data_IF_973440165104
#
_entry.id   IF_973440165104
#
_cell.length_a   1.000
_cell.length_b   1.000
_cell.length_c   1.000
_cell.angle_alpha   90.00
_cell.angle_beta   90.00
_cell.angle_gamma   90.00
#
_symmetry.space_group_name_H-M   'P 1'
#
loop_
_entity.id
_entity.type
_entity.pdbx_description
1 polymer ?
#
# COMPACT_ATOMS: atom_id res chain seq x y z
N UNK A 1 -12.98 -0.57 5.98
CA UNK A 1 -12.45 0.45 6.32
C UNK A 1 -10.45 0.31 6.51
N UNK A 2 -9.40 0.51 6.04
CA UNK A 2 -7.89 0.12 6.43
C UNK A 2 -7.41 0.94 6.83
N UNK A 3 -6.51 0.83 8.21
CA UNK A 3 -5.86 1.85 8.78
C UNK A 3 -4.02 1.65 8.32
N UNK A 4 -3.48 2.84 8.11
CA UNK A 4 -2.22 2.89 7.51
C UNK A 4 -1.45 3.63 8.68
N UNK A 5 -1.01 2.84 9.95
CA UNK A 5 -0.13 3.39 10.66
C UNK A 5 1.09 3.54 10.33
N UNK A 6 1.12 4.62 11.01
CA UNK A 6 2.94 5.30 10.60
C UNK A 6 3.57 5.56 11.93
N UNK A 7 4.76 5.89 12.23
CA UNK A 7 5.77 6.40 13.12
C UNK A 7 5.71 7.91 13.29
N UNK A 8 6.11 8.78 12.61
CA UNK A 8 6.09 9.88 12.04
C UNK A 8 4.92 10.80 12.53
N UNK A 9 4.63 11.71 13.72
CA UNK A 9 3.68 12.40 13.81
C UNK A 9 4.20 13.62 14.41
N UNK A 10 3.95 14.55 14.34
CA UNK A 10 3.93 15.93 15.24
C UNK A 10 3.57 15.74 16.52
N UNK A 11 4.60 16.03 17.88
CA UNK A 11 4.32 15.71 18.76
C UNK A 11 3.34 16.72 19.52
N UNK A 12 2.41 16.67 19.67
CA UNK A 12 0.79 17.66 20.40
C UNK A 12 1.35 17.13 21.94
N UNK A 13 1.05 18.73 22.59
CA UNK A 13 1.66 18.48 23.84
C UNK A 13 0.23 18.28 24.84
N UNK A 14 -1.03 18.54 24.18
CA UNK A 14 -2.44 18.49 25.08
C UNK A 14 -3.56 17.42 24.29
N UNK A 15 -2.67 16.50 23.62
CA UNK A 15 -3.71 15.54 22.47
C UNK A 15 -2.89 14.49 22.06
N UNK A 16 -3.32 13.10 22.17
CA UNK A 16 -2.93 11.96 20.66
C UNK A 16 -2.76 12.79 19.88
N UNK A 17 -1.02 12.27 19.14
CA UNK A 17 -0.51 12.50 17.86
C UNK A 17 -1.42 11.72 17.07
N UNK A 18 -1.96 12.45 15.72
CA UNK A 18 -2.51 11.29 14.64
C UNK A 18 -1.69 10.71 14.31
N UNK A 19 -1.39 9.56 13.84
CA UNK A 19 -0.29 8.69 13.75
C UNK A 19 -0.68 7.68 12.29
N UNK A 20 -2.03 7.89 12.16
CA UNK A 20 -2.90 7.54 10.99
C UNK A 20 -3.58 7.74 10.03
N UNK A 21 -3.84 7.24 8.71
CA UNK A 21 -4.60 7.35 7.92
C UNK A 21 -5.92 6.39 7.62
N UNK A 22 -6.98 6.63 7.18
CA UNK A 22 -7.82 5.40 7.28
C UNK A 22 -8.17 5.59 5.54
N UNK A 23 -8.30 3.75 4.84
CA UNK A 23 -8.16 4.19 3.51
C UNK A 23 -9.19 3.62 3.70
N UNK A 24 -10.63 4.11 2.65
CA UNK A 24 -12.30 3.21 2.33
C UNK A 24 -11.90 1.89 1.48
N UNK A 25 -12.44 1.09 1.61
CA UNK A 25 -11.94 0.18 0.16
C UNK A 25 -13.90 0.26 -0.33
N UNK A 26 -13.84 -0.03 -1.48
CA UNK A 26 -15.55 0.28 -1.60
C UNK A 26 -15.26 -1.13 -3.04
N UNK A 27 -16.43 -1.67 -3.25
CA UNK A 27 -16.83 -2.45 -4.10
C UNK A 27 -17.83 -1.96 -5.43
N UNK A 28 -18.28 -1.81 -6.28
CA UNK A 28 -18.97 -2.19 -7.07
C UNK A 28 -20.42 -2.50 -7.12
N UNK A 29 -19.74 -4.27 -6.84
CA UNK A 29 -21.07 -5.21 -6.01
C UNK A 29 -20.63 -6.48 -5.74
N UNK A 30 -21.07 -7.20 -4.88
CA UNK A 30 -20.62 -8.16 -4.01
C UNK A 30 -19.89 -9.37 -4.92
N UNK A 31 -19.57 -9.43 -6.31
CA UNK A 31 -18.49 -10.20 -6.63
C UNK A 31 -17.54 -9.05 -6.84
N UNK A 32 -16.71 -9.25 -5.86
CA UNK A 32 -15.37 -8.47 -6.31
C UNK A 32 -13.91 -9.31 -6.29
N UNK A 33 -12.74 -8.41 -6.80
CA UNK A 33 -11.39 -9.47 -6.62
C UNK A 33 -11.02 -9.05 -5.15
N UNK A 34 -10.61 -10.19 -4.48
CA UNK A 34 -9.74 -10.10 -3.15
C UNK A 34 -8.86 -11.33 -3.15
N UNK A 35 -7.25 -10.89 -3.01
CA UNK A 35 -6.10 -12.04 -2.95
C UNK A 35 -5.53 -11.62 -1.82
N UNK A 36 -5.71 -12.48 -0.42
CA UNK A 36 -5.24 -12.52 0.72
C UNK A 36 -3.83 -12.99 0.99
N UNK A 37 -3.58 -11.21 1.09
CA UNK A 37 -1.83 -11.16 1.35
C UNK A 37 -1.55 -11.77 2.69
N UNK A 38 -0.02 -12.56 2.88
CA UNK A 38 -0.34 -13.21 3.80
C UNK A 38 1.04 -12.96 4.17
N UNK A 39 1.99 -12.96 6.38
CA UNK A 39 2.39 -12.59 6.21
C UNK A 39 2.98 -14.10 7.65
N UNK A 40 4.48 -14.39 7.44
CA UNK A 40 4.28 -15.79 8.63
C UNK A 40 4.19 -15.15 9.80
N UNK A 41 3.85 -17.01 10.54
CA UNK A 41 3.13 -16.57 11.83
C UNK A 41 4.59 -16.12 12.94
N UNK A 42 4.23 -15.17 14.01
CA UNK A 42 4.94 -15.06 14.90
C UNK A 42 5.59 -15.72 15.24
N UNK A 43 7.12 -15.64 15.69
CA UNK A 43 7.33 -17.00 16.77
C UNK A 43 7.01 -17.61 17.62
N UNK A 44 6.66 -16.64 18.52
CA UNK A 44 6.10 -16.84 19.61
C UNK A 44 4.44 -17.29 19.78
N UNK A 45 3.91 -18.00 18.70
CA UNK A 45 2.96 -18.16 18.28
C UNK A 45 2.75 -19.66 19.23
N UNK A 46 2.06 -19.81 19.89
CA UNK A 46 1.80 -20.99 20.70
C UNK A 46 1.53 -22.22 19.79
N UNK A 47 2.54 -23.11 20.14
CA UNK A 47 2.50 -24.61 19.06
C UNK A 47 1.43 -25.56 19.65
N UNK A 48 0.66 -25.02 20.79
CA UNK A 48 -0.10 -26.08 21.60
C UNK A 48 -1.46 -25.97 20.73
N UNK A 49 -2.27 -24.34 20.44
CA UNK A 49 -3.39 -24.46 19.56
C UNK A 49 -3.47 -24.94 17.80
N UNK A 50 -2.41 -25.01 17.59
CA UNK A 50 -2.40 -25.46 16.39
C UNK A 50 -2.67 -26.72 15.76
N UNK A 51 -3.70 -27.07 15.49
CA UNK A 51 -3.95 -28.02 15.16
C UNK A 51 -3.89 -27.82 13.37
N UNK A 52 -3.36 -28.26 12.94
CA UNK A 52 -2.43 -28.51 11.62
C UNK A 52 -3.80 -27.68 10.31
N UNK A 53 -5.42 -27.87 10.76
CA UNK A 53 -6.88 -27.41 10.06
C UNK A 53 -6.57 -26.00 9.85
N UNK A 54 -5.94 -25.01 10.65
CA UNK A 54 -6.11 -23.62 10.85
C UNK A 54 -5.10 -22.88 10.76
N UNK A 55 -4.22 -23.56 10.37
CA UNK A 55 -2.56 -22.80 10.00
C UNK A 55 -2.50 -22.97 8.79
N UNK A 56 -2.53 -22.12 7.55
CA UNK A 56 -2.10 -21.77 6.24
C UNK A 56 -0.84 -22.22 5.93
N UNK A 57 -0.16 -22.91 5.22
CA UNK A 57 1.42 -23.08 4.72
C UNK A 57 2.42 -22.07 4.58
N UNK A 58 1.86 -20.57 4.23
CA UNK A 58 2.35 -19.51 3.60
C UNK A 58 1.87 -18.50 4.52
N UNK A 59 1.41 -18.70 6.04
CA UNK A 59 1.15 -17.61 7.10
C UNK A 59 -0.03 -17.71 7.14
N UNK A 60 -0.54 -16.34 8.11
CA UNK A 60 -1.69 -15.79 8.38
C UNK A 60 -2.21 -14.56 7.51
N UNK A 61 -3.74 -14.57 7.15
CA UNK A 61 -3.30 -13.26 6.11
C UNK A 61 -3.29 -11.85 7.27
N UNK A 62 -2.72 -10.66 6.70
CA UNK A 62 -2.70 -9.75 6.72
C UNK A 62 -3.87 -9.18 7.47
N UNK A 63 -3.81 -7.94 8.23
CA UNK A 63 -5.08 -7.30 9.14
C UNK A 63 -5.49 -6.33 8.53
N UNK A 64 -6.57 -5.30 8.40
CA UNK A 64 -6.49 -4.09 8.18
C UNK A 64 -6.01 -2.85 8.71
N UNK A 65 -4.79 -3.35 9.76
CA UNK A 65 -4.26 -2.09 10.35
C UNK A 65 -2.97 -2.80 9.81
N UNK A 66 -2.27 -1.90 9.16
CA UNK A 66 -0.81 -1.71 8.57
C UNK A 66 0.11 -1.08 8.58
N UNK A 67 1.19 -1.52 9.68
CA UNK A 67 1.54 -0.47 9.45
C UNK A 67 3.24 -0.18 8.88
N UNK A 68 3.08 0.43 7.99
CA UNK A 68 4.20 1.26 7.14
C UNK A 68 4.62 2.42 7.02
N UNK A 69 5.93 2.56 7.22
CA UNK A 69 6.47 3.97 7.63
C UNK A 69 6.24 4.90 6.06
N UNK A 70 6.14 6.23 6.57
CA UNK A 70 5.81 7.06 5.28
C UNK A 70 7.43 7.64 5.32
N UNK A 71 7.69 7.96 3.51
CA UNK A 71 8.80 8.17 3.28
C UNK A 71 9.52 9.34 3.98
N UNK A 72 10.64 9.35 4.29
CA UNK A 72 11.07 10.09 5.55
C UNK A 72 11.87 11.01 4.39
N UNK A 73 12.14 12.45 5.32
CA UNK A 73 12.99 13.29 3.82
C UNK A 73 14.72 12.58 3.32
N UNK A 74 15.21 11.93 4.38
CA UNK A 74 16.13 11.18 3.99
C UNK A 74 16.79 10.16 3.19
N UNK A 75 15.54 9.45 2.71
CA UNK A 75 14.87 8.13 2.20
C UNK A 75 15.09 8.49 0.43
N UNK A 76 16.62 8.43 0.24
CA UNK A 76 17.48 8.33 -1.13
C UNK A 76 17.15 7.64 -2.06
N UNK A 77 16.56 6.48 -1.28
CA UNK A 77 16.14 5.24 -2.16
C UNK A 77 14.86 5.16 -2.94
N UNK A 78 14.07 5.71 -2.32
CA UNK A 78 12.31 5.93 -3.21
C UNK A 78 11.93 7.26 -3.22
N UNK A 79 12.48 8.27 -2.57
CA UNK A 79 11.91 9.43 -2.67
C UNK A 79 12.51 10.12 -3.93
N UNK A 80 11.58 10.39 -4.64
CA UNK A 80 11.53 11.26 -5.67
C UNK A 80 11.62 13.17 -5.72
N UNK A 81 11.65 13.65 -4.49
CA UNK A 81 11.16 15.49 -3.88
C UNK A 81 9.63 15.64 -4.87
N UNK A 82 8.34 14.61 -4.51
CA UNK A 82 7.18 15.00 -4.36
C UNK A 82 6.67 14.83 -3.20
N UNK A 83 6.37 15.79 -2.62
CA UNK A 83 6.08 15.92 -1.00
C UNK A 83 4.81 15.50 -0.41
N UNK A 84 3.81 15.19 -0.96
CA UNK A 84 2.91 13.73 -0.79
C UNK A 84 3.39 12.09 -1.74
N UNK A 85 4.56 11.89 -1.74
CA UNK A 85 4.88 10.69 -1.97
C UNK A 85 4.31 9.87 -1.30
N UNK A 86 3.05 8.76 -1.57
CA UNK A 86 2.95 7.44 -0.84
C UNK A 86 4.02 6.52 -0.63
N UNK A 87 4.66 5.58 0.30
CA UNK A 87 5.60 4.26 -0.15
C UNK A 87 5.07 3.32 -0.60
N UNK A 88 5.78 2.94 -1.98
CA UNK A 88 5.72 1.67 -2.73
C UNK A 88 4.91 0.50 -1.88
N UNK A 89 5.28 0.51 -0.92
CA UNK A 89 4.78 -0.83 0.24
C UNK A 89 3.33 -0.57 0.31
N UNK A 90 3.13 0.34 0.31
CA UNK A 90 1.58 0.83 0.42
C UNK A 90 0.75 0.43 -0.66
N UNK A 91 1.14 0.89 -1.77
CA UNK A 91 0.66 1.21 -3.10
C UNK A 91 0.02 -0.91 -3.47
N UNK A 92 1.79 -1.67 -3.39
CA UNK A 92 2.17 -2.76 -3.54
C UNK A 92 0.92 -3.47 -3.08
N UNK A 93 0.62 -3.27 -1.40
CA UNK A 93 -0.18 -4.35 -0.80
C UNK A 93 -1.69 -3.90 -1.48
N UNK A 94 -1.73 -2.65 -1.78
CA UNK A 94 -3.41 -2.41 -1.93
C UNK A 94 -3.35 -3.13 -3.29
N UNK A 95 -2.62 -2.94 -4.34
CA UNK A 95 -2.54 -3.37 -5.76
C UNK A 95 -3.05 -4.95 -6.12
N UNK A 96 -1.80 -5.49 -5.19
CA UNK A 96 -1.65 -7.06 -5.32
C UNK A 96 -2.95 -7.81 -4.50
N UNK A 97 -3.82 -7.12 -3.59
CA UNK A 97 -5.03 -7.38 -2.31
C UNK A 97 -5.91 -7.48 -4.13
N UNK A 98 -6.33 -6.29 -4.82
CA UNK A 98 -7.21 -5.99 -5.61
C UNK A 98 -7.06 -5.70 -6.81
N UNK A 99 -6.36 -6.81 -6.97
CA UNK A 99 -5.95 -7.55 -8.64
C UNK A 99 -4.80 -8.29 -9.38
N UNK A 100 -5.02 -9.01 -10.08
CA UNK A 100 -4.06 -10.03 -11.29
C UNK A 100 -3.27 -9.15 -11.95
N UNK A 101 -2.19 -10.27 -12.62
CA UNK A 101 -1.45 -9.43 -14.06
C UNK A 101 -2.68 -9.61 -15.00
N UNK A 102 -2.06 -8.05 -15.35
CA UNK A 102 -2.73 -7.89 -16.77
C UNK A 102 -4.29 -7.27 -16.51
N UNK A 103 -4.50 -6.93 -15.13
CA UNK A 103 -5.72 -6.32 -15.23
C UNK A 103 -5.40 -4.66 -14.89
N UNK A 104 -6.29 -3.81 -15.37
CA UNK A 104 -6.00 -2.62 -15.34
C UNK A 104 -6.39 -1.51 -14.09
N UNK A 105 -5.31 -1.09 -13.42
CA UNK A 105 -5.41 -0.34 -12.40
C UNK A 105 -5.47 1.40 -12.76
N UNK A 106 -6.40 2.01 -12.27
CA UNK A 106 -6.26 3.30 -12.82
C UNK A 106 -6.24 4.46 -11.17
N UNK A 107 -5.64 5.43 -11.28
CA UNK A 107 -5.31 6.51 -10.09
C UNK A 107 -5.64 8.25 -10.96
N UNK A 108 -6.33 8.46 -10.63
CA UNK A 108 -6.81 9.55 -11.06
C UNK A 108 -6.04 11.09 -10.69
N UNK A 109 -5.14 10.84 -9.29
CA UNK A 109 -4.52 11.52 -8.25
C UNK A 109 -3.35 11.26 -8.74
N UNK A 110 -2.78 11.00 -9.61
CA UNK A 110 -1.49 10.16 -10.05
C UNK A 110 0.03 11.07 -8.75
N UNK A 111 0.45 12.64 -8.49
CA UNK A 111 1.14 12.73 -8.19
C UNK A 111 2.60 12.02 -8.78
N UNK A 112 3.20 11.62 -7.19
CA UNK A 112 4.77 11.04 -7.58
C UNK A 112 4.27 10.46 -8.64
N UNK A 113 2.95 9.56 -9.41
CA UNK A 113 3.47 8.20 -9.82
C UNK A 113 3.87 7.01 -8.80
N UNK A 114 3.31 6.72 -7.81
CA UNK A 114 4.07 5.64 -7.11
C UNK A 114 3.18 4.46 -7.69
N UNK A 115 2.25 5.22 -7.97
CA UNK A 115 1.09 3.82 -8.58
C UNK A 115 1.16 3.09 -9.63
N UNK A 116 1.84 4.21 -10.68
CA UNK A 116 2.09 3.66 -12.13
C UNK A 116 3.05 3.00 -12.20
N UNK A 117 4.44 3.33 -10.91
CA UNK A 117 5.77 2.40 -10.58
C UNK A 117 5.58 0.62 -10.51
N UNK A 118 4.40 0.71 -9.30
CA UNK A 118 3.74 -0.38 -9.21
C UNK A 118 3.36 -1.20 -9.67
N UNK A 119 2.41 -0.60 -10.75
CA UNK A 119 1.77 -1.44 -11.66
C UNK A 119 2.71 -2.22 -12.79
N UNK A 120 3.46 -1.42 -12.73
CA UNK A 120 4.56 -1.72 -14.31
C UNK A 120 5.55 -2.77 -13.55
N UNK A 121 5.96 -2.84 -12.11
CA UNK A 121 6.57 -3.76 -11.65
C UNK A 121 5.94 -5.26 -11.29
N UNK A 122 4.81 -4.79 -11.26
CA UNK A 122 3.35 -5.84 -10.74
C UNK A 122 2.92 -6.59 -12.20
N UNK A 123 3.18 -5.81 -13.40
CA UNK A 123 2.94 -6.08 -15.05
C UNK A 123 1.14 -6.06 -14.69
N UNK A 124 0.42 -5.35 -14.15
CA UNK A 124 -0.69 -4.61 -14.17
C UNK A 124 -0.79 -3.42 -15.35
N UNK A 125 -1.43 -3.98 -16.02
CA UNK A 125 -1.84 -2.42 -16.98
C UNK A 125 -2.17 -1.37 -16.40
N UNK A 126 -2.43 -0.09 -16.99
CA UNK A 126 -2.17 1.50 -16.03
C UNK A 126 -2.68 2.73 -16.98
N UNK A 127 -3.41 3.03 -16.34
CA UNK A 127 -4.39 4.79 -16.48
C UNK A 127 -4.42 5.48 -15.75
N UNK A 128 -3.38 7.00 -15.91
CA UNK A 128 -3.33 7.77 -15.01
C UNK A 128 -4.03 9.19 -15.19
N UNK A 129 -3.90 9.98 -14.82
CA UNK A 129 -4.09 11.87 -14.73
C UNK A 129 -3.96 12.40 -13.37
N UNK A 130 -3.47 13.71 -13.85
CA UNK A 130 -3.16 14.64 -12.93
C UNK A 130 -3.58 16.16 -13.14
N UNK A 131 -3.75 16.92 -12.80
CA UNK A 131 -4.19 17.82 -12.87
C UNK A 131 -2.87 18.73 -13.04
N UNK A 132 -1.68 18.54 -12.23
CA UNK A 132 -0.34 18.86 -12.32
C UNK A 132 0.53 18.58 -13.63
N UNK A 133 0.82 19.15 -14.56
CA UNK A 133 1.69 18.46 -15.58
C UNK A 133 3.35 18.14 -15.28
N UNK A 134 3.74 18.69 -13.92
CA UNK A 134 4.82 18.01 -13.32
C UNK A 134 4.54 16.71 -12.31
N UNK A 135 3.51 16.56 -12.47
CA UNK A 135 3.32 14.75 -11.59
C UNK A 135 3.27 14.19 -12.92
N UNK A 136 2.58 14.42 -14.02
CA UNK A 136 2.66 13.67 -15.51
C UNK A 136 3.70 13.35 -15.92
N UNK A 137 4.75 14.38 -16.40
CA UNK A 137 6.15 14.44 -16.27
C UNK A 137 7.55 13.49 -15.40
N UNK A 138 7.43 13.88 -14.10
CA UNK A 138 7.87 12.89 -13.14
C UNK A 138 7.27 11.37 -13.43
N UNK A 139 6.27 11.33 -13.55
CA UNK A 139 5.55 9.63 -13.34
C UNK A 139 5.95 9.37 -15.21
N UNK A 140 6.40 9.53 -15.98
CA UNK A 140 7.16 9.67 -17.49
C UNK A 140 8.27 9.10 -17.48
N UNK A 141 9.39 9.84 -16.52
CA UNK A 141 10.45 9.99 -15.86
C UNK A 141 10.66 8.76 -15.29
N UNK A 142 9.63 7.98 -14.35
CA UNK A 142 9.86 6.88 -13.68
C UNK A 142 9.79 5.63 -14.45
N UNK A 143 8.93 5.95 -15.37
CA UNK A 143 8.54 4.62 -16.21
C UNK A 143 9.48 4.38 -17.34
N UNK A 144 10.33 5.25 -17.17
CA UNK A 144 11.82 5.14 -18.41
C UNK A 144 12.77 3.84 -17.51
#
# INVERSE_FOLDING_TARGET
EIIWNYNTAPRKKLDFGKRHDIIYRFTKSNNYKFNPIREPYAKSAPRGYAKEKYYHKDGKVIGDVGKMNILGQNDKKERVGYDTQKPKELIDRIIRASSDEGDLVADFYLGSGTCAVVCKELKRDFIGCDINQKAIDLTKKRLE
#
